data_IF_679610276416
#
_entry.id   IF_679610276416
#
_cell.length_a   1.000
_cell.length_b   1.000
_cell.length_c   1.000
_cell.angle_alpha   90.00
_cell.angle_beta   90.00
_cell.angle_gamma   90.00
#
_symmetry.space_group_name_H-M   'P 1'
#
loop_
_entity.id
_entity.type
_entity.pdbx_description
1 polymer ?
#
# COMPACT_ATOMS: atom_id res chain seq x y z
N UNK A 1 6.96 -12.43 -31.71
CA UNK A 1 5.85 -12.69 -31.03
C UNK A 1 6.05 -13.40 -29.89
N UNK A 2 6.78 -14.50 -29.76
CA UNK A 2 6.46 -15.08 -28.59
C UNK A 2 7.35 -14.77 -26.96
N UNK A 3 7.91 -13.23 -27.20
CA UNK A 3 9.02 -12.68 -26.28
C UNK A 3 8.31 -11.71 -25.59
N UNK A 4 7.20 -11.20 -26.41
CA UNK A 4 6.07 -10.07 -25.60
C UNK A 4 5.59 -10.77 -24.70
N UNK A 5 4.86 -11.86 -25.25
CA UNK A 5 3.97 -12.53 -24.93
C UNK A 5 3.95 -13.45 -23.57
N UNK A 6 5.36 -13.79 -23.64
CA UNK A 6 5.95 -14.39 -22.44
C UNK A 6 6.39 -13.65 -21.46
N UNK A 7 6.46 -12.17 -21.77
CA UNK A 7 6.72 -11.65 -20.34
C UNK A 7 5.64 -10.78 -20.03
N UNK A 8 4.26 -10.67 -20.99
CA UNK A 8 3.14 -10.68 -20.21
C UNK A 8 2.56 -11.49 -19.12
N UNK A 9 2.64 -13.21 -19.64
CA UNK A 9 2.59 -13.82 -18.46
C UNK A 9 3.38 -14.08 -17.50
N UNK A 10 4.53 -13.71 -17.67
CA UNK A 10 5.26 -13.56 -16.26
C UNK A 10 4.82 -12.14 -15.40
N UNK A 11 4.42 -11.28 -16.47
CA UNK A 11 3.71 -10.44 -15.61
C UNK A 11 2.62 -10.53 -14.49
N UNK A 12 1.88 -11.21 -15.22
CA UNK A 12 0.50 -11.43 -14.54
C UNK A 12 0.41 -12.61 -13.40
N UNK A 13 1.57 -13.68 -13.64
CA UNK A 13 2.14 -14.44 -12.81
C UNK A 13 2.25 -13.43 -11.67
N UNK A 14 3.44 -12.77 -11.14
CA UNK A 14 3.78 -11.71 -10.48
C UNK A 14 3.12 -11.01 -9.64
N UNK A 15 1.65 -9.96 -10.53
CA UNK A 15 0.09 -9.55 -10.14
C UNK A 15 -0.49 -10.91 -9.41
N UNK A 16 -0.26 -12.12 -10.02
CA UNK A 16 -0.96 -13.23 -8.85
C UNK A 16 -0.22 -13.60 -7.67
N UNK A 17 1.23 -13.56 -7.94
CA UNK A 17 2.10 -13.85 -6.53
C UNK A 17 1.57 -12.72 -5.32
N UNK A 18 1.92 -11.43 -6.10
CA UNK A 18 1.75 -10.45 -5.31
C UNK A 18 0.16 -10.31 -4.65
N UNK A 19 -1.34 -10.78 -5.13
CA UNK A 19 -2.61 -10.71 -4.82
C UNK A 19 -2.41 -11.75 -3.28
N UNK A 20 -1.88 -13.35 -3.18
CA UNK A 20 -1.64 -14.11 -2.61
C UNK A 20 -0.93 -13.90 -1.38
N UNK A 21 0.13 -12.76 -1.37
CA UNK A 21 0.52 -12.25 0.11
C UNK A 21 -0.08 -11.26 0.80
N UNK A 22 -1.60 -11.21 0.27
CA UNK A 22 -2.01 -10.57 0.80
C UNK A 22 -3.44 -11.06 1.65
N UNK A 23 -3.12 -11.79 3.14
CA UNK A 23 -3.42 -12.79 4.11
C UNK A 23 -4.17 -11.64 4.60
N UNK A 24 -5.57 -12.43 4.96
CA UNK A 24 -6.70 -11.41 5.93
C UNK A 24 -6.48 -11.96 7.13
N UNK A 25 -6.00 -11.52 8.14
CA UNK A 25 -5.62 -11.59 9.59
C UNK A 25 -6.82 -11.72 10.43
N UNK A 26 -7.62 -12.94 10.47
CA UNK A 26 -8.70 -13.33 10.91
C UNK A 26 -9.23 -11.81 12.49
N UNK A 27 -9.48 -11.30 11.64
CA UNK A 27 -10.48 -10.62 13.18
C UNK A 27 -11.99 -10.86 13.00
N UNK A 28 -12.22 -11.96 13.83
CA UNK A 28 -13.67 -12.60 13.70
C UNK A 28 -14.07 -11.65 14.45
N UNK A 29 -15.08 -11.24 14.22
CA UNK A 29 -16.74 -10.87 15.32
C UNK A 29 -17.21 -11.61 15.54
N UNK A 30 -18.13 -11.69 16.42
CA UNK A 30 -19.18 -12.33 17.14
C UNK A 30 -19.09 -13.86 17.40
N UNK A 31 -18.63 -13.84 18.96
CA UNK A 31 -19.27 -14.43 20.22
C UNK A 31 -18.30 -15.15 20.90
N UNK A 32 -18.59 -13.91 22.30
CA UNK A 32 -18.17 -15.26 23.85
C UNK A 32 -16.71 -14.81 24.42
N UNK A 33 -16.81 -14.60 25.51
CA UNK A 33 -15.41 -14.62 26.49
C UNK A 33 -14.56 -16.04 26.56
N UNK A 34 -13.24 -15.65 26.90
CA UNK A 34 -12.42 -16.99 27.39
C UNK A 34 -12.42 -17.83 26.69
N UNK A 35 -10.79 -17.62 26.21
CA UNK A 35 -9.19 -18.01 26.88
C UNK A 35 -8.24 -17.54 26.23
N UNK A 36 -7.25 -16.84 26.59
CA UNK A 36 -5.86 -16.80 25.87
C UNK A 36 -5.22 -17.69 26.46
N UNK A 37 -4.27 -18.37 25.35
CA UNK A 37 -2.91 -19.32 25.51
C UNK A 37 -2.24 -18.74 24.31
N UNK A 38 -1.14 -18.06 24.58
CA UNK A 38 -0.35 -17.81 23.70
C UNK A 38 0.83 -18.71 23.75
N UNK A 39 1.23 -19.10 22.68
CA UNK A 39 2.80 -19.55 22.26
C UNK A 39 3.35 -18.89 21.82
N UNK A 40 4.83 -18.34 22.88
CA UNK A 40 5.25 -17.77 22.33
C UNK A 40 6.69 -18.33 21.14
N UNK A 41 6.34 -17.04 20.06
CA UNK A 41 7.80 -16.84 19.37
C UNK A 41 8.91 -16.28 19.61
N UNK A 42 10.18 -16.58 19.55
CA UNK A 42 11.58 -16.01 19.91
C UNK A 42 11.35 -14.11 19.82
N UNK A 43 11.72 -13.53 20.61
CA UNK A 43 12.06 -12.26 20.87
C UNK A 43 12.92 -12.04 19.95
N UNK A 44 12.49 -11.12 18.67
CA UNK A 44 13.38 -10.15 18.48
C UNK A 44 13.86 -8.50 19.00
N UNK A 45 15.20 -8.79 19.20
CA UNK A 45 15.56 -7.81 20.62
C UNK A 45 15.16 -6.14 20.31
N UNK A 46 14.12 -5.52 20.61
CA UNK A 46 13.57 -4.30 20.24
C UNK A 46 14.95 -3.26 20.80
N UNK A 47 15.61 -2.76 19.78
CA UNK A 47 16.48 -1.91 19.72
C UNK A 47 16.83 -0.31 20.05
N UNK A 48 15.18 -0.13 20.22
CA UNK A 48 14.57 1.22 20.32
C UNK A 48 13.77 2.23 22.00
N UNK A 49 14.29 1.37 22.80
CA UNK A 49 14.33 1.65 24.37
C UNK A 49 15.31 2.43 24.74
N UNK A 50 15.97 4.35 24.49
CA UNK A 50 16.57 5.20 25.12
C UNK A 50 15.66 5.76 25.71
N UNK A 51 15.69 4.90 27.02
CA UNK A 51 15.73 6.10 28.43
C UNK A 51 17.03 6.03 28.69
N UNK A 52 17.51 7.01 28.12
CA UNK A 52 18.84 7.77 28.92
C UNK A 52 18.49 8.10 30.33
N UNK A 53 17.92 7.69 31.57
CA UNK A 53 18.19 8.10 32.95
C UNK A 53 19.67 8.53 33.81
N UNK A 54 20.15 9.58 33.23
CA UNK A 54 21.46 9.81 33.40
C UNK A 54 21.74 9.98 35.40
N UNK A 55 20.53 9.64 36.25
CA UNK A 55 20.90 9.72 37.63
C UNK A 55 20.80 8.89 38.58
N UNK A 56 21.22 7.58 38.42
CA UNK A 56 21.25 6.91 40.24
C UNK A 56 22.79 6.29 40.27
N UNK A 57 22.83 6.78 41.39
CA UNK A 57 24.01 5.86 42.53
C UNK A 57 23.57 4.82 43.38
N UNK A 58 25.17 4.01 43.51
CA UNK A 58 25.59 2.83 44.50
C UNK A 58 24.81 1.30 43.90
N UNK A 59 26.15 0.67 44.39
CA UNK A 59 26.16 -0.19 44.91
C UNK A 59 25.40 -1.74 44.64
N UNK A 60 25.21 -2.73 44.48
CA UNK A 60 26.26 -4.00 45.01
C UNK A 60 26.94 -5.04 43.98
N UNK A 61 27.67 -5.95 44.52
CA UNK A 61 27.90 -7.18 43.69
C UNK A 61 27.24 -8.73 43.53
N UNK A 62 27.28 -9.01 42.11
CA UNK A 62 27.14 -10.72 42.39
C UNK A 62 28.42 -11.04 40.55
N UNK A 63 29.29 -11.73 40.48
CA UNK A 63 30.09 -12.50 39.39
C UNK A 63 28.99 -13.66 39.05
N UNK A 64 28.94 -14.46 38.04
CA UNK A 64 29.55 -15.27 37.91
C UNK A 64 30.35 -15.32 36.01
N UNK A 65 31.62 -15.90 35.72
CA UNK A 65 32.32 -16.95 34.75
C UNK A 65 32.52 -16.53 33.42
N UNK A 66 33.14 -16.05 33.18
CA UNK A 66 34.15 -15.82 31.84
C UNK A 66 34.33 -17.26 30.91
N UNK A 67 33.77 -16.54 29.52
CA UNK A 67 34.60 -17.34 28.56
C UNK A 67 35.43 -16.38 26.90
N UNK A 68 36.37 -16.58 26.62
CA UNK A 68 37.74 -15.90 26.55
C UNK A 68 36.98 -15.03 25.44
N UNK A 69 37.98 -13.81 24.77
CA UNK A 69 38.08 -13.11 24.34
C UNK A 69 39.58 -13.56 23.11
N UNK A 70 39.22 -13.78 21.65
CA UNK A 70 39.97 -14.05 20.60
C UNK A 70 40.38 -12.40 20.25
N UNK A 71 41.73 -12.41 20.29
CA UNK A 71 42.28 -10.91 19.43
C UNK A 71 41.99 -10.78 18.17
N UNK A 72 41.94 -9.04 17.89
CA UNK A 72 42.07 -8.78 16.46
C UNK A 72 42.93 -9.67 15.51
N UNK A 73 43.38 -10.38 15.00
CA UNK A 73 44.62 -10.34 13.86
C UNK A 73 44.13 -9.97 12.46
N UNK A 74 44.88 -9.01 12.15
CA UNK A 74 45.51 -8.19 10.87
C UNK A 74 45.47 -9.07 9.94
N UNK A 75 44.73 -9.46 9.02
CA UNK A 75 44.93 -10.16 7.91
C UNK A 75 45.02 -9.34 6.27
N UNK A 76 46.30 -8.96 6.29
CA UNK A 76 47.14 -8.66 5.04
C UNK A 76 46.34 -9.29 3.76
N UNK A 77 46.64 -8.07 3.04
CA UNK A 77 46.81 -7.75 1.67
C UNK A 77 47.15 -9.23 0.59
N UNK A 78 46.16 -10.05 0.24
CA UNK A 78 45.74 -10.59 -0.98
C UNK A 78 44.99 -11.67 -1.20
N UNK A 79 43.55 -11.06 -1.63
CA UNK A 79 42.43 -11.37 -1.90
C UNK A 79 42.17 -12.04 -3.00
N UNK A 80 42.45 -13.45 -3.08
CA UNK A 80 42.20 -14.26 -3.80
C UNK A 80 41.04 -13.47 -5.39
N UNK A 81 41.09 -13.60 -6.38
CA UNK A 81 40.37 -12.96 -7.56
C UNK A 81 38.89 -13.59 -7.51
N UNK A 82 38.79 -14.52 -7.04
CA UNK A 82 37.45 -15.58 -7.19
C UNK A 82 36.81 -15.69 -5.51
N UNK A 83 36.64 -14.73 -4.80
CA UNK A 83 36.00 -14.87 -3.95
C UNK A 83 35.49 -13.07 -3.98
N UNK A 84 35.48 -12.38 -4.95
CA UNK A 84 34.32 -11.67 -5.60
C UNK A 84 33.08 -12.56 -6.13
N UNK A 85 31.92 -11.71 -5.75
CA UNK A 85 30.52 -12.39 -6.65
C UNK A 85 29.72 -13.51 -5.89
N UNK A 86 29.54 -12.88 -4.98
CA UNK A 86 27.90 -13.04 -4.49
C UNK A 86 27.37 -12.19 -3.78
N UNK A 87 27.30 -10.74 -4.44
CA UNK A 87 26.36 -9.80 -3.46
C UNK A 87 25.08 -9.67 -3.71
N UNK A 88 24.49 -10.67 -4.27
CA UNK A 88 22.98 -10.94 -4.88
C UNK A 88 22.62 -12.28 -3.67
N UNK A 89 21.54 -12.31 -2.97
CA UNK A 89 20.91 -13.73 -3.07
C UNK A 89 20.21 -15.00 -3.93
N UNK A 90 19.80 -15.67 -3.85
CA UNK A 90 19.76 -16.63 -4.50
C UNK A 90 18.27 -16.14 -5.23
N UNK A 91 17.78 -15.11 -4.99
CA UNK A 91 16.36 -14.36 -5.95
C UNK A 91 16.49 -13.10 -6.41
N UNK A 92 17.78 -12.64 -6.38
CA UNK A 92 18.39 -11.78 -6.77
C UNK A 92 18.51 -10.38 -6.65
N UNK A 93 18.19 -10.32 -4.78
CA UNK A 93 17.97 -9.01 -3.91
C UNK A 93 19.85 -8.82 -3.57
N UNK A 94 20.01 -7.46 -3.50
CA UNK A 94 21.25 -7.08 -3.08
C UNK A 94 21.53 -7.50 -1.36
N UNK A 95 22.54 -7.80 -0.75
CA UNK A 95 22.69 -7.99 0.56
C UNK A 95 23.29 -6.86 1.07
N UNK A 96 22.27 -6.06 1.46
CA UNK A 96 22.72 -4.50 1.94
C UNK A 96 23.53 -5.06 3.66
N UNK A 97 24.59 -4.11 3.21
CA UNK A 97 25.27 -4.26 4.97
C UNK A 97 25.28 -2.55 5.26
N UNK A 98 24.36 -2.69 6.84
CA UNK A 98 24.71 -1.42 7.17
C UNK A 98 26.12 -0.77 7.55
N UNK A 99 26.30 0.40 7.11
CA UNK A 99 27.51 1.23 7.24
C UNK A 99 27.74 1.18 5.57
N UNK A 100 27.44 0.31 4.78
CA UNK A 100 28.01 0.19 3.77
C UNK A 100 27.93 1.66 3.01
N UNK A 101 29.17 2.09 2.22
CA UNK A 101 29.11 3.50 1.46
C UNK A 101 28.92 2.92 -0.34
N UNK A 102 27.53 3.52 -0.86
CA UNK A 102 27.19 3.58 -1.73
C UNK A 102 27.62 5.03 -2.99
N UNK A 103 27.61 4.82 -4.20
CA UNK A 103 27.97 5.74 -5.53
C UNK A 103 29.35 6.41 -4.97
N UNK A 104 30.01 5.98 -4.75
CA UNK A 104 31.68 6.32 -4.68
C UNK A 104 32.04 7.15 -3.27
N UNK A 105 31.57 6.34 -2.16
CA UNK A 105 31.31 7.05 -0.74
C UNK A 105 30.16 7.95 -0.37
N UNK A 106 28.70 8.58 -1.54
CA UNK A 106 28.54 9.78 -1.00
C UNK A 106 27.31 9.03 -0.18
N UNK A 107 26.75 8.34 -0.52
CA UNK A 107 25.65 7.64 -0.01
C UNK A 107 25.80 6.45 1.62
N UNK A 108 25.72 6.64 2.43
CA UNK A 108 26.10 5.71 3.40
C UNK A 108 24.85 5.09 4.54
N UNK A 109 24.50 4.10 4.01
CA UNK A 109 23.66 3.05 4.58
C UNK A 109 23.29 3.24 6.07
N UNK A 110 21.85 3.51 6.57
CA UNK A 110 21.68 3.32 8.20
C UNK A 110 21.37 2.22 8.48
N UNK A 111 20.01 1.82 7.51
CA UNK A 111 19.01 1.02 8.25
C UNK A 111 18.27 0.98 7.35
N UNK A 112 17.70 -0.98 7.08
CA UNK A 112 16.55 -1.43 6.08
C UNK A 112 14.94 -0.65 6.59
N UNK A 113 14.50 -0.41 5.33
CA UNK A 113 13.06 0.17 5.83
C UNK A 113 12.30 -1.06 4.87
N UNK A 114 12.51 -1.39 4.06
CA UNK A 114 11.56 -2.29 4.20
C UNK A 114 12.27 -3.62 2.90
N UNK A 115 11.74 -4.75 2.41
CA UNK A 115 11.97 -5.93 1.37
C UNK A 115 10.49 -5.75 0.72
N UNK A 116 10.44 -5.46 -0.54
CA UNK A 116 9.40 -6.09 -1.34
C UNK A 116 9.52 -6.86 -2.25
N UNK A 117 8.40 -7.30 -2.98
CA UNK A 117 8.74 -8.45 -4.34
C UNK A 117 9.53 -7.78 -5.50
N UNK A 118 9.38 -6.37 -5.54
CA UNK A 118 10.11 -5.80 -6.55
C UNK A 118 12.26 -5.51 -6.09
N UNK A 119 11.54 -5.05 -4.80
CA UNK A 119 13.35 -3.88 -4.42
C UNK A 119 13.47 -4.27 -3.24
N UNK A 120 14.58 -3.66 -2.84
CA UNK A 120 14.99 -3.58 -0.99
C UNK A 120 14.89 -2.06 -1.13
N UNK A 121 14.29 -1.35 -0.18
CA UNK A 121 14.05 0.14 0.33
C UNK A 121 15.16 0.01 1.71
N UNK A 122 16.48 1.37 1.78
CA UNK A 122 16.97 1.51 2.91
C UNK A 122 17.43 2.90 2.74
N UNK A 123 17.21 3.40 4.67
CA UNK A 123 17.37 4.81 4.65
C UNK A 123 18.80 4.80 4.60
N UNK A 124 19.57 5.79 4.35
CA UNK A 124 21.32 6.30 3.93
C UNK A 124 21.01 7.72 4.35
N UNK A 125 22.49 8.21 4.40
CA UNK A 125 22.44 9.52 4.80
C UNK A 125 23.32 9.92 3.48
N UNK A 126 23.22 11.42 2.50
CA UNK A 126 23.84 12.06 1.80
C UNK A 126 24.93 12.57 2.51
N UNK A 127 26.31 11.69 2.65
CA UNK A 127 27.83 12.97 2.80
C UNK A 127 28.03 13.72 1.99
N UNK A 128 27.11 14.48 1.31
CA UNK A 128 27.59 15.87 0.68
C UNK A 128 26.36 16.72 0.89
N UNK A 129 24.98 16.41 1.69
CA UNK A 129 24.46 17.14 2.08
C UNK A 129 24.35 17.30 3.08
N UNK A 130 24.28 16.46 4.34
CA UNK A 130 24.10 15.87 5.07
C UNK A 130 22.51 14.97 5.55
N UNK A 131 21.96 15.16 4.79
CA UNK A 131 20.61 14.85 4.45
C UNK A 131 20.52 13.24 4.39
N UNK A 132 19.10 13.20 5.42
CA UNK A 132 18.76 11.70 4.86
C UNK A 132 17.83 11.17 3.66
N UNK A 133 17.89 10.18 3.21
CA UNK A 133 17.52 9.99 1.75
C UNK A 133 17.21 8.83 2.10
N UNK A 134 16.13 8.22 0.85
CA UNK A 134 15.63 6.67 1.43
C UNK A 134 16.05 6.17 -0.15
N UNK A 135 16.95 4.93 -0.32
CA UNK A 135 17.55 4.26 -1.76
C UNK A 135 16.41 2.78 -1.78
N UNK A 136 15.92 2.90 -2.94
CA UNK A 136 15.13 1.52 -3.97
C UNK A 136 16.40 1.10 -4.33
N UNK A 137 16.39 0.31 -4.13
CA UNK A 137 17.60 -0.81 -4.62
C UNK A 137 16.17 -2.22 -5.91
N UNK A 138 16.84 -2.04 -7.04
CA UNK A 138 15.97 -2.58 -8.03
C UNK A 138 16.46 -4.33 -7.72
N UNK A 139 16.22 -5.19 -7.47
CA UNK A 139 16.55 -6.74 -7.96
C UNK A 139 17.67 -6.57 -9.41
N UNK A 140 18.50 -7.67 -9.25
CA UNK A 140 19.59 -7.48 -10.11
C UNK A 140 18.68 -8.97 -11.10
N UNK A 141 17.65 -8.37 -11.87
CA UNK A 141 16.85 -9.41 -12.58
C UNK A 141 16.47 -8.61 -13.93
N UNK A 142 16.58 -8.80 -15.20
CA UNK A 142 16.12 -8.37 -16.56
C UNK A 142 14.94 -7.66 -16.40
N UNK A 143 13.91 -8.40 -16.30
CA UNK A 143 12.37 -7.71 -15.85
C UNK A 143 12.23 -6.51 -14.83
N UNK A 144 13.03 -6.37 -13.97
CA UNK A 144 12.84 -6.05 -13.07
C UNK A 144 13.69 -4.78 -13.08
N UNK A 145 14.95 -5.11 -13.88
CA UNK A 145 15.37 -3.15 -13.86
C UNK A 145 14.74 -2.70 -15.42
N UNK A 146 13.97 -3.60 -16.03
CA UNK A 146 13.68 -2.81 -17.50
C UNK A 146 12.28 -2.21 -16.48
N UNK A 147 11.50 -2.85 -15.18
CA UNK A 147 10.43 -2.15 -14.59
C UNK A 147 10.86 -1.11 -14.07
N UNK A 148 11.98 -0.99 -13.38
CA UNK A 148 12.69 -0.15 -12.75
C UNK A 148 13.09 0.91 -13.79
N UNK A 149 13.37 0.64 -14.64
CA UNK A 149 13.86 2.46 -15.88
C UNK A 149 12.34 2.79 -16.33
N UNK A 150 11.53 1.69 -16.22
CA UNK A 150 10.13 2.59 -16.47
C UNK A 150 9.35 3.14 -15.35
N UNK A 151 9.44 2.97 -14.31
CA UNK A 151 9.34 3.28 -12.98
C UNK A 151 9.98 4.97 -13.06
N UNK A 152 11.16 5.23 -13.38
CA UNK A 152 12.53 6.21 -13.06
C UNK A 152 11.72 7.05 -14.78
N UNK A 153 11.47 6.87 -15.48
CA UNK A 153 10.76 7.68 -16.42
C UNK A 153 9.49 7.69 -15.97
N UNK A 154 8.88 7.62 -15.83
CA UNK A 154 7.45 7.62 -15.04
C UNK A 154 7.79 8.79 -13.78
N UNK A 155 9.00 8.81 -13.03
CA UNK A 155 8.98 9.77 -11.78
C UNK A 155 9.49 10.79 -12.51
N UNK A 156 10.41 11.16 -13.27
CA UNK A 156 10.97 12.22 -14.33
C UNK A 156 9.50 12.95 -14.97
N UNK A 157 8.68 12.31 -15.54
CA UNK A 157 7.73 13.19 -15.58
C UNK A 157 6.95 13.81 -14.89
N UNK A 158 6.97 13.20 -13.86
CA UNK A 158 5.98 13.63 -12.56
C UNK A 158 7.04 14.84 -11.79
N UNK A 159 8.10 14.91 -12.20
CA UNK A 159 9.00 16.20 -11.67
C UNK A 159 8.86 17.03 -12.20
N UNK A 160 8.93 17.50 -13.74
CA UNK A 160 8.57 17.52 -14.67
C UNK A 160 7.82 18.71 -14.30
N UNK A 161 6.32 17.89 -14.13
CA UNK A 161 4.68 18.41 -14.26
C UNK A 161 4.64 18.84 -13.00
N UNK A 162 5.48 18.61 -11.97
CA UNK A 162 5.80 19.44 -10.54
C UNK A 162 6.72 19.91 -10.18
N UNK A 163 7.41 20.82 -10.03
CA UNK A 163 8.30 21.54 -10.06
C UNK A 163 8.65 22.17 -8.40
N UNK A 164 7.17 22.94 -8.21
CA UNK A 164 7.26 23.11 -7.22
C UNK A 164 7.15 22.38 -5.74
N UNK A 165 6.72 20.93 -5.99
CA UNK A 165 6.56 19.59 -5.04
C UNK A 165 4.93 19.71 -4.31
N UNK A 166 4.42 20.78 -4.67
CA UNK A 166 2.60 20.77 -4.42
C UNK A 166 1.87 19.69 -4.14
N UNK A 167 2.11 18.47 -5.60
CA UNK A 167 1.26 17.58 -5.77
C UNK A 167 1.54 16.37 -4.86
N UNK A 168 1.95 16.56 -4.17
CA UNK A 168 1.89 15.10 -3.10
C UNK A 168 2.23 14.10 -3.84
N UNK A 169 3.68 13.60 -4.65
CA UNK A 169 3.84 12.80 -4.91
C UNK A 169 5.73 12.66 -4.58
N UNK A 170 5.93 11.54 -3.80
CA UNK A 170 7.45 11.66 -3.65
C UNK A 170 8.16 11.99 -4.22
N UNK A 171 9.21 12.66 -4.20
CA UNK A 171 10.44 13.34 -5.11
C UNK A 171 11.26 12.29 -5.53
N UNK A 172 11.51 12.39 -6.46
CA UNK A 172 13.29 11.37 -6.79
C UNK A 172 14.56 12.81 -7.02
N UNK A 173 14.97 12.24 -6.34
CA UNK A 173 16.27 13.39 -6.05
C UNK A 173 17.71 12.71 -7.37
N UNK A 174 17.27 11.60 -7.34
CA UNK A 174 18.99 11.15 -8.51
C UNK A 174 18.71 9.74 -8.50
N UNK A 175 19.52 9.02 -9.41
CA UNK A 175 19.14 7.82 -9.95
C UNK A 175 20.84 7.17 -9.84
N UNK A 176 21.23 5.98 -9.32
CA UNK A 176 22.37 5.91 -9.77
C UNK A 176 22.59 4.10 -9.78
N UNK A 177 23.71 3.55 -11.08
CA UNK A 177 23.58 1.79 -10.75
C UNK A 177 25.16 1.66 -9.57
N UNK A 178 24.46 0.34 -8.86
CA UNK A 178 25.56 0.19 -7.96
C UNK A 178 25.47 -1.85 -8.11
N UNK A 179 26.72 -1.74 -8.56
CA UNK A 179 27.06 -3.96 -8.68
C UNK A 179 25.96 -4.16 -9.49
N UNK A 180 25.45 -3.67 -10.21
CA UNK A 180 24.35 -4.60 -11.29
C UNK A 180 22.67 -4.17 -10.72
N UNK A 181 22.86 -3.18 -9.48
CA UNK A 181 21.60 -3.11 -9.35
C UNK A 181 21.09 -1.69 -9.87
N UNK A 182 20.06 -1.15 -9.70
CA UNK A 182 19.29 0.22 -10.42
C UNK A 182 18.71 0.80 -9.18
N UNK A 183 19.85 1.95 -8.32
CA UNK A 183 19.06 2.50 -7.41
C UNK A 183 18.68 3.94 -7.64
N UNK A 184 17.29 4.12 -7.20
CA UNK A 184 16.34 5.43 -7.07
C UNK A 184 16.63 5.67 -5.70
N UNK A 185 17.21 7.16 -5.56
CA UNK A 185 17.13 8.03 -4.33
C UNK A 185 16.33 8.98 -4.25
N UNK A 186 15.18 9.04 -3.22
CA UNK A 186 14.35 9.51 -2.79
C UNK A 186 13.98 10.87 -1.69
N UNK A 187 13.69 11.32 -1.42
CA UNK A 187 13.47 12.42 -0.49
C UNK A 187 12.74 10.71 1.11
N UNK A 188 13.18 11.54 1.95
CA UNK A 188 13.26 10.71 3.24
C UNK A 188 12.31 11.35 3.98
N UNK A 189 11.23 9.99 4.04
CA UNK A 189 9.84 10.17 5.01
C UNK A 189 9.88 9.23 5.98
N UNK A 190 9.11 9.72 7.05
CA UNK A 190 8.92 8.87 8.66
C UNK A 190 8.36 7.56 8.26
N UNK A 191 6.84 7.41 7.69
CA UNK A 191 6.74 5.96 7.95
C UNK A 191 5.10 6.05 6.87
N UNK A 192 5.11 5.08 7.16
CA UNK A 192 3.26 5.03 6.09
C UNK A 192 2.01 4.71 6.54
N UNK A 193 0.92 5.38 6.06
CA UNK A 193 -0.10 5.32 6.80
C UNK A 193 -0.65 3.96 7.25
N UNK A 194 -0.24 2.52 6.84
CA UNK A 194 -0.24 1.30 7.22
C UNK A 194 0.18 1.32 8.72
N UNK A 195 1.28 2.33 9.21
CA UNK A 195 2.01 2.30 10.54
C UNK A 195 1.17 3.47 11.58
N UNK A 196 0.85 4.26 10.92
CA UNK A 196 -0.25 5.12 11.20
C UNK A 196 -1.00 4.78 12.11
N UNK A 197 -2.22 3.85 11.82
CA UNK A 197 -3.21 3.65 11.84
C UNK A 197 -2.87 2.45 12.41
N UNK A 198 -1.96 1.62 12.77
CA UNK A 198 -1.66 0.53 13.89
C UNK A 198 -0.97 1.41 15.06
N UNK A 199 -0.82 2.42 14.82
CA UNK A 199 0.50 3.75 16.14
C UNK A 199 -1.13 3.42 16.88
N UNK A 200 -2.46 4.09 16.50
CA UNK A 200 -3.44 4.81 16.75
C UNK A 200 -4.37 3.84 17.77
N UNK A 201 -4.23 2.26 17.40
CA UNK A 201 -4.47 1.07 17.64
C UNK A 201 -5.34 0.47 16.83
N UNK A 202 -6.32 -0.94 17.64
CA UNK A 202 -6.94 -1.77 16.49
C UNK A 202 -8.56 -1.17 16.59
N UNK A 203 -8.62 -0.96 15.05
CA UNK A 203 -10.28 -0.44 14.96
C UNK A 203 -10.44 0.71 15.29
N UNK A 204 -9.61 1.79 15.89
CA UNK A 204 -9.92 2.79 15.82
C UNK A 204 -9.67 4.11 15.03
N UNK A 205 -8.89 3.81 13.80
CA UNK A 205 -8.51 4.93 13.10
C UNK A 205 -7.61 5.83 13.41
N UNK A 206 -8.07 7.35 12.66
CA UNK A 206 -7.44 8.83 13.10
C UNK A 206 -8.70 9.51 12.85
N UNK A 207 -8.46 10.76 13.44
CA UNK A 207 -9.20 11.76 12.88
C UNK A 207 -9.80 12.13 11.94
N UNK A 208 -11.45 12.33 11.84
CA UNK A 208 -11.62 12.76 10.80
C UNK A 208 -11.48 14.45 10.25
N UNK A 209 -10.52 15.06 10.67
CA UNK A 209 -9.88 16.80 10.30
C UNK A 209 -8.60 15.74 9.66
N UNK A 210 -7.91 14.93 10.28
CA UNK A 210 -6.85 14.41 9.61
C UNK A 210 -7.49 13.60 8.08
N UNK A 211 -8.05 12.80 8.41
CA UNK A 211 -8.64 12.36 6.93
C UNK A 211 -8.72 13.09 6.27
N UNK A 212 -9.67 14.50 6.07
CA UNK A 212 -9.71 15.54 5.33
C UNK A 212 -8.63 16.05 5.03
N UNK A 213 -7.21 16.01 5.69
CA UNK A 213 -6.23 16.69 5.03
C UNK A 213 -5.71 15.93 4.28
N UNK A 214 -5.63 14.69 4.30
CA UNK A 214 -4.93 13.81 3.74
C UNK A 214 -5.77 13.14 2.59
N UNK A 215 -6.89 13.40 2.63
CA UNK A 215 -7.99 13.32 1.05
C UNK A 215 -7.56 14.20 0.17
N UNK A 216 -7.61 16.23 1.28
CA UNK A 216 -7.09 16.84 0.19
C UNK A 216 -5.66 16.87 -0.53
N UNK A 217 -4.61 16.30 -0.16
CA UNK A 217 -3.21 16.12 -0.99
C UNK A 217 -3.44 14.68 -1.36
N UNK A 218 -3.52 13.53 -1.16
CA UNK A 218 -4.26 12.64 -1.70
C UNK A 218 -4.74 13.01 -3.15
N UNK A 219 -6.13 13.68 -3.24
CA UNK A 219 -6.23 14.19 -4.61
C UNK A 219 -5.83 15.19 -5.50
N UNK A 220 -5.14 15.81 -4.47
CA UNK A 220 -4.04 16.65 -5.56
C UNK A 220 -2.84 15.58 -6.14
N UNK A 221 -2.40 15.05 -5.83
CA UNK A 221 -1.73 13.33 -6.21
C UNK A 221 -2.46 13.17 -7.45
N UNK A 222 -3.53 12.59 -7.42
CA UNK A 222 -4.18 11.89 -8.14
C UNK A 222 -4.57 13.47 -9.67
N UNK A 223 -4.63 14.19 -9.30
CA UNK A 223 -4.75 15.38 -10.37
C UNK A 223 -3.13 15.68 -11.02
N UNK A 224 -2.28 15.53 -10.27
CA UNK A 224 -1.17 15.38 -10.89
C UNK A 224 -0.87 14.29 -11.94
N UNK A 225 -1.20 12.88 -11.63
CA UNK A 225 -1.26 11.54 -12.07
C UNK A 225 -2.01 11.56 -13.56
N UNK A 226 -3.64 12.28 -13.10
CA UNK A 226 -3.85 12.29 -14.98
C UNK A 226 -3.38 13.48 -15.65
N UNK A 227 -3.28 14.55 -14.96
CA UNK A 227 -2.49 15.49 -16.03
C UNK A 227 -1.26 14.75 -16.70
N UNK A 228 -0.72 13.72 -16.48
CA UNK A 228 0.41 13.39 -16.74
C UNK A 228 0.11 12.15 -17.65
N UNK A 229 -1.45 11.72 -17.97
CA UNK A 229 -2.19 10.02 -18.56
C UNK A 229 -1.46 9.23 -17.74
N UNK A 230 -1.40 9.18 -16.64
CA UNK A 230 -0.79 8.16 -15.54
C UNK A 230 -1.69 7.06 -14.78
N UNK A 231 -1.70 6.25 -14.44
CA UNK A 231 -2.43 5.18 -13.42
C UNK A 231 -1.29 4.62 -12.69
N UNK A 232 -1.94 4.87 -11.07
CA UNK A 232 -1.03 4.36 -10.07
C UNK A 232 -1.35 2.75 -10.02
N UNK A 233 -2.09 2.36 -9.93
CA UNK A 233 -3.06 1.22 -9.81
C UNK A 233 -2.46 0.46 -8.61
N UNK A 234 -2.05 1.05 -7.33
CA UNK A 234 -1.77 0.45 -6.27
C UNK A 234 -1.58 1.63 -4.77
N UNK A 235 -2.83 2.50 -5.02
CA UNK A 235 -3.13 3.24 -3.99
C UNK A 235 -3.64 2.12 -2.55
N UNK A 236 -2.45 2.43 -1.35
CA UNK A 236 -3.21 1.70 -0.38
C UNK A 236 -2.63 2.51 0.93
N UNK A 237 -2.98 2.40 2.17
CA UNK A 237 -1.81 3.37 3.53
C UNK A 237 -0.43 2.65 3.28
N UNK A 238 -0.25 1.20 2.60
CA UNK A 238 1.06 0.76 2.68
C UNK A 238 1.82 1.62 1.32
N UNK A 239 1.60 2.44 0.76
CA UNK A 239 2.12 3.19 -0.20
C UNK A 239 1.84 5.01 -0.09
N UNK A 240 1.37 4.93 0.96
CA UNK A 240 1.68 6.91 1.71
C UNK A 240 1.80 6.84 2.23
N UNK A 241 2.68 7.00 2.36
CA UNK A 241 4.38 8.11 3.07
C UNK A 241 3.85 9.27 4.27
N UNK A 242 4.06 9.52 4.97
CA UNK A 242 4.34 10.30 5.69
C UNK A 242 5.43 11.40 6.40
N UNK A 243 5.46 12.34 6.79
CA UNK A 243 6.93 12.86 7.30
C UNK A 243 6.38 13.06 9.16
N UNK A 244 7.63 13.63 9.77
CA UNK A 244 7.44 13.32 11.11
C UNK A 244 6.84 14.40 11.45
N UNK A 245 5.81 14.92 10.90
CA UNK A 245 4.82 15.92 11.88
C UNK A 245 3.46 15.45 11.50
N UNK A 246 3.75 14.08 10.54
CA UNK A 246 1.85 13.86 10.39
C UNK A 246 1.13 14.64 9.58
N UNK A 247 1.78 15.57 8.97
CA UNK A 247 0.71 16.74 8.77
C UNK A 247 1.11 16.71 6.93
N UNK A 248 2.12 16.07 6.05
CA UNK A 248 2.03 16.18 4.97
C UNK A 248 1.81 14.60 4.95
N UNK A 249 1.13 13.51 3.66
CA UNK A 249 1.11 12.93 2.88
C UNK A 249 2.25 13.00 1.48
N UNK A 250 2.75 11.99 1.19
CA UNK A 250 3.30 11.57 -0.28
C UNK A 250 2.84 10.08 -0.69
N UNK A 251 2.58 9.90 -2.03
CA UNK A 251 1.94 9.11 -3.39
C UNK A 251 3.45 8.33 -3.12
N UNK A 252 3.48 7.15 -3.29
CA UNK A 252 4.71 6.66 -3.43
C UNK A 252 4.54 5.20 -4.13
N UNK A 253 5.94 4.74 -4.55
CA UNK A 253 5.46 3.75 -4.97
C UNK A 253 5.09 3.01 -6.79
N UNK A 254 6.04 3.89 -7.91
CA UNK A 254 5.53 3.90 -8.50
C UNK A 254 5.55 2.48 -9.89
N UNK A 255 6.16 1.47 -9.08
CA UNK A 255 6.43 -0.04 -9.68
C UNK A 255 4.96 -0.56 -10.44
N UNK A 256 4.19 -0.62 -10.17
CA UNK A 256 2.67 -0.78 -10.90
C UNK A 256 2.48 0.32 -11.56
N UNK A 257 2.71 1.61 -11.59
CA UNK A 257 1.84 2.59 -12.57
C UNK A 257 2.41 2.53 -13.80
N UNK A 258 1.33 2.62 -14.83
CA UNK A 258 1.32 2.88 -16.48
C UNK A 258 0.67 4.52 -17.02
N UNK A 259 0.85 4.24 -18.18
CA UNK A 259 0.07 5.29 -19.23
C UNK A 259 -1.59 4.51 -19.13
N UNK A 260 -2.11 5.52 -19.12
CA UNK A 260 -3.52 5.40 -19.32
C UNK A 260 -4.04 4.80 -20.68
N UNK A 261 -2.89 4.99 -21.58
CA UNK A 261 -2.84 4.40 -23.07
C UNK A 261 -2.66 3.05 -23.40
N UNK A 262 -1.62 2.63 -22.59
CA UNK A 262 -1.50 0.92 -22.15
C UNK A 262 -2.21 0.31 -21.19
N UNK A 263 -3.53 0.02 -21.40
CA UNK A 263 -4.26 -0.84 -20.38
C UNK A 263 -4.59 -2.00 -20.66
N UNK A 264 -4.29 -3.23 -20.10
CA UNK A 264 -3.85 -4.01 -20.39
C UNK A 264 -4.56 -4.83 -18.89
N UNK A 265 -5.72 -5.42 -19.83
CA UNK A 265 -7.14 -5.82 -19.45
C UNK A 265 -6.80 -7.53 -18.04
N UNK A 266 -6.60 -7.45 -17.02
CA UNK A 266 -5.91 -7.85 -16.19
C UNK A 266 -6.71 -8.04 -15.14
N UNK A 267 -7.31 -9.15 -14.48
CA UNK A 267 -8.04 -9.34 -13.08
C UNK A 267 -7.49 -9.16 -11.56
N UNK A 268 -5.75 -8.99 -11.88
CA UNK A 268 -4.79 -8.78 -11.12
C UNK A 268 -4.31 -7.62 -10.52
N UNK A 269 -4.67 -6.67 -11.52
CA UNK A 269 -4.03 -5.53 -11.36
C UNK A 269 -4.96 -4.88 -10.19
N UNK A 270 -3.79 -3.94 -9.16
CA UNK A 270 -4.03 -3.38 -7.75
C UNK A 270 -4.46 -4.40 -6.66
N UNK A 271 -3.50 -3.81 -5.38
CA UNK A 271 -4.02 -4.83 -4.44
C UNK A 271 -5.40 -5.13 -3.94
N UNK A 272 -5.79 -6.32 -3.40
CA UNK A 272 -7.36 -6.96 -4.09
C UNK A 272 -8.23 -5.75 -3.29
N UNK A 273 -7.94 -5.45 -2.03
CA UNK A 273 -8.63 -4.87 -1.04
C UNK A 273 -9.09 -3.60 -1.59
N UNK A 274 -8.47 -3.58 -1.97
CA UNK A 274 -8.23 -1.76 -3.31
C UNK A 274 -8.92 -1.62 -4.59
N UNK A 275 -8.80 -3.01 -4.91
CA UNK A 275 -9.59 -2.91 -6.25
C UNK A 275 -10.38 -2.56 -6.70
N UNK A 276 -10.93 -2.12 -7.80
CA UNK A 276 -12.11 -1.05 -8.48
C UNK A 276 -12.79 -2.93 -9.18
N UNK A 277 -13.91 -2.67 -9.39
CA UNK A 277 -14.79 -3.82 -9.61
C UNK A 277 -14.72 -3.33 -11.35
N UNK A 278 -14.34 -2.73 -11.92
CA UNK A 278 -13.79 -2.62 -13.38
C UNK A 278 -12.93 -3.40 -13.78
N UNK A 279 -11.95 -3.72 -12.67
CA UNK A 279 -10.65 -4.59 -12.93
C UNK A 279 -10.96 -5.87 -12.62
N UNK A 280 -11.52 -6.39 -12.07
CA UNK A 280 -12.39 -7.61 -10.96
C UNK A 280 -13.36 -8.05 -12.46
N UNK A 281 -14.00 -7.46 -13.48
CA UNK A 281 -14.95 -7.66 -14.32
C UNK A 281 -14.16 -7.68 -15.53
N UNK A 282 -12.93 -6.71 -15.54
CA UNK A 282 -12.29 -6.91 -17.12
C UNK A 282 -12.81 -6.10 -17.58
N UNK A 283 -13.35 -4.80 -17.52
CA UNK A 283 -13.62 -3.92 -18.17
C UNK A 283 -12.83 -2.87 -18.45
N UNK A 284 -12.78 -2.44 -19.78
CA UNK A 284 -12.11 -1.01 -20.11
C UNK A 284 -12.24 0.10 -18.31
N UNK A 285 -10.91 0.20 -18.07
CA UNK A 285 -10.81 0.85 -16.92
C UNK A 285 -10.09 2.41 -17.40
N UNK A 286 -9.60 3.24 -16.51
CA UNK A 286 -9.09 4.84 -16.43
C UNK A 286 -8.55 5.36 -15.02
N UNK A 287 -8.68 6.24 -14.87
CA UNK A 287 -8.32 7.00 -13.96
C UNK A 287 -9.32 7.31 -12.61
N UNK A 288 -10.31 6.39 -12.57
CA UNK A 288 -11.58 6.36 -11.80
C UNK A 288 -10.73 4.95 -10.95
N UNK A 289 -9.87 4.22 -11.22
CA UNK A 289 -9.64 3.04 -10.45
C UNK A 289 -8.96 3.09 -9.28
N UNK A 290 -7.95 4.45 -9.25
CA UNK A 290 -7.36 5.01 -8.62
C UNK A 290 -8.04 6.35 -7.69
N UNK A 291 -9.07 6.43 -7.69
CA UNK A 291 -10.28 7.53 -6.92
C UNK A 291 -10.86 5.84 -5.91
N UNK A 292 -11.07 5.04 -6.93
CA UNK A 292 -11.87 3.55 -5.85
C UNK A 292 -11.14 3.40 -5.18
N UNK A 293 -9.66 3.24 -4.98
CA UNK A 293 -8.54 2.49 -3.97
C UNK A 293 -7.93 3.82 -3.19
N UNK A 294 -8.35 5.26 -3.39
CA UNK A 294 -8.41 6.43 -2.71
C UNK A 294 -9.24 6.60 -1.84
N UNK A 295 -10.57 6.08 -2.17
CA UNK A 295 -11.56 5.91 -1.28
C UNK A 295 -11.74 5.02 -0.31
N UNK A 296 -11.26 3.83 -0.73
CA UNK A 296 -11.34 2.66 0.15
C UNK A 296 -10.03 2.83 1.24
N UNK A 297 -8.74 3.39 1.09
CA UNK A 297 -7.83 3.99 1.84
C UNK A 297 -7.97 5.04 3.06
N UNK A 298 -9.00 6.02 2.47
CA UNK A 298 -9.83 6.81 3.35
C UNK A 298 -10.83 6.31 4.53
N UNK A 299 -11.82 5.32 3.90
CA UNK A 299 -12.66 4.81 5.28
C UNK A 299 -12.05 3.98 6.03
N UNK A 300 -10.25 3.34 5.22
CA UNK A 300 -9.84 2.65 6.28
C UNK A 300 -9.04 3.37 7.06
N UNK A 301 -8.75 4.63 6.92
CA UNK A 301 -7.89 5.48 7.40
C UNK A 301 -8.81 5.92 8.77
N UNK A 302 -9.91 6.44 8.18
CA UNK A 302 -10.70 6.84 9.79
C UNK A 302 -11.76 5.81 10.59
N UNK A 303 -11.51 4.44 9.94
CA UNK A 303 -12.36 3.60 10.69
C UNK A 303 -11.53 2.73 11.45
N UNK A 304 -10.15 2.61 11.05
CA UNK A 304 -9.01 0.94 11.18
C UNK A 304 -9.82 -0.06 10.65
N UNK A 305 -10.86 0.00 9.87
CA UNK A 305 -10.94 -1.12 9.18
C UNK A 305 -10.94 -1.14 7.24
N UNK A 306 -10.62 -2.60 6.94
CA UNK A 306 -10.33 -2.50 5.72
C UNK A 306 -11.92 -2.69 5.07
N UNK A 307 -12.22 -1.95 3.78
CA UNK A 307 -13.79 -1.39 3.39
C UNK A 307 -14.21 -2.86 3.06
N UNK A 308 -13.72 -3.42 1.98
CA UNK A 308 -13.66 -4.58 1.29
C UNK A 308 -12.85 -5.79 1.77
N UNK A 309 -13.20 -6.69 2.99
CA UNK A 309 -11.88 -7.75 3.27
C UNK A 309 -12.60 -9.35 2.53
N UNK A 310 -11.84 -9.19 1.32
CA UNK A 310 -12.35 -10.45 0.26
C UNK A 310 -11.52 -11.17 0.17
N UNK A 311 -11.51 -12.55 0.19
CA UNK A 311 -10.26 -13.51 0.58
C UNK A 311 -10.20 -13.71 -1.16
N UNK A 312 -10.71 -13.51 -1.94
CA UNK A 312 -10.75 -13.61 -3.72
C UNK A 312 -11.55 -12.97 -4.34
N UNK A 313 -11.64 -12.59 -5.50
CA UNK A 313 -12.37 -11.59 -6.70
C UNK A 313 -13.81 -11.35 -6.87
N UNK A 314 -14.11 -12.98 -6.27
CA UNK A 314 -15.85 -13.19 -6.16
C UNK A 314 -16.31 -12.52 -4.94
N UNK A 315 -15.60 -12.98 -3.81
CA UNK A 315 -15.74 -12.15 -2.89
C UNK A 315 -15.72 -10.86 -2.13
N UNK A 316 -14.84 -10.08 -3.03
CA UNK A 316 -14.98 -8.74 -3.34
C UNK A 316 -15.92 -7.91 -3.84
N UNK A 317 -16.31 -8.96 -5.38
CA UNK A 317 -17.38 -8.41 -5.87
C UNK A 317 -18.78 -8.42 -4.94
N UNK A 318 -18.97 -9.10 -3.78
CA UNK A 318 -20.11 -9.67 -2.62
C UNK A 318 -20.05 -8.38 -2.08
N UNK A 319 -19.47 -8.47 -1.12
CA UNK A 319 -19.17 -7.19 -0.42
C UNK A 319 -19.47 -6.34 -1.21
N UNK A 320 -18.81 -5.64 -2.51
CA UNK A 320 -19.31 -4.57 -2.98
C UNK A 320 -21.03 -4.01 -3.10
N UNK A 321 -21.26 -5.01 -3.90
CA UNK A 321 -22.92 -4.96 -3.70
C UNK A 321 -23.82 -5.25 -2.33
N UNK A 322 -22.77 -5.97 -1.41
CA UNK A 322 -23.72 -5.55 -0.21
C UNK A 322 -23.76 -4.12 0.41
N UNK A 323 -22.42 -3.20 -0.07
CA UNK A 323 -22.56 -1.58 0.41
C UNK A 323 -23.72 -1.55 -1.06
N UNK A 324 -23.65 -1.44 -2.54
CA UNK A 324 -23.71 -0.49 -2.76
C UNK A 324 -24.65 -1.09 -4.17
N UNK A 325 -25.48 -2.40 -3.87
CA UNK A 325 -26.46 -3.19 -4.84
C UNK A 325 -25.75 -3.72 -5.52
N UNK A 326 -26.87 -4.24 -6.49
CA UNK A 326 -26.64 -5.29 -8.06
C UNK A 326 -25.55 -4.35 -9.09
N UNK A 327 -24.89 -4.72 -9.43
CA UNK A 327 -23.92 -4.24 -10.94
C UNK A 327 -25.23 -3.73 -11.84
N UNK A 328 -24.92 -3.21 -12.32
CA UNK A 328 -25.91 -2.12 -14.05
C UNK A 328 -25.65 -3.72 -14.99
N UNK A 329 -26.85 -4.20 -15.35
CA UNK A 329 -26.64 -5.48 -16.26
C UNK A 329 -26.16 -4.87 -17.63
N UNK A 330 -26.13 -3.70 -17.79
CA UNK A 330 -25.00 -3.30 -18.89
C UNK A 330 -23.61 -3.02 -18.95
N UNK A 331 -23.34 -3.56 -17.37
CA UNK A 331 -21.93 -3.34 -16.92
C UNK A 331 -21.45 -4.86 -17.13
N UNK A 332 -22.41 -5.62 -16.64
CA UNK A 332 -22.18 -7.31 -16.32
C UNK A 332 -22.05 -7.79 -17.96
N UNK A 333 -22.51 -7.39 -18.63
CA UNK A 333 -22.77 -7.68 -20.45
C UNK A 333 -21.65 -7.56 -20.69
N UNK A 334 -20.97 -6.35 -21.19
CA UNK A 334 -19.70 -6.07 -21.06
C UNK A 334 -18.41 -6.23 -21.00
N UNK A 335 -18.31 -6.87 -19.80
CA UNK A 335 -17.40 -7.43 -18.65
C UNK A 335 -16.98 -8.81 -18.99
N UNK A 336 -15.58 -8.93 -19.60
CA UNK A 336 -14.59 -9.83 -20.52
C UNK A 336 -14.82 -11.28 -18.98
N UNK A 337 -14.50 -10.92 -17.75
CA UNK A 337 -14.57 -11.82 -16.65
C UNK A 337 -16.21 -12.14 -15.91
N UNK A 338 -17.48 -11.80 -16.58
CA UNK A 338 -18.39 -11.80 -16.52
C UNK A 338 -19.06 -13.46 -15.95
N UNK A 339 -18.42 -14.82 -16.99
CA UNK A 339 -18.65 -15.69 -17.08
C UNK A 339 -18.04 -16.33 -15.02
N UNK A 340 -16.96 -16.05 -14.72
CA UNK A 340 -16.67 -16.03 -13.53
C UNK A 340 -17.44 -16.00 -12.63
N UNK A 341 -18.32 -15.44 -12.25
CA UNK A 341 -18.99 -14.92 -11.51
C UNK A 341 -20.75 -14.32 -11.21
N UNK A 342 -20.88 -14.40 -12.67
CA UNK A 342 -22.50 -14.21 -12.93
C UNK A 342 -22.74 -15.49 -13.58
N UNK A 343 -24.35 -15.86 -13.35
CA UNK A 343 -25.42 -16.71 -14.43
C UNK A 343 -25.34 -15.67 -15.92
N UNK A 344 -26.58 -16.64 -16.30
CA UNK A 344 -26.95 -16.08 -18.04
C UNK A 344 -27.94 -15.34 -17.87
N UNK A 345 -28.80 -15.41 -16.46
CA UNK A 345 -29.49 -14.47 -16.22
C UNK A 345 -28.69 -13.30 -15.80
N UNK A 346 -27.76 -12.82 -15.56
CA UNK A 346 -26.77 -11.89 -14.85
C UNK A 346 -27.17 -11.48 -13.01
N UNK A 347 -27.54 -12.86 -12.50
CA UNK A 347 -27.61 -13.60 -10.94
C UNK A 347 -26.31 -14.02 -10.74
N UNK A 348 -25.90 -13.18 -9.32
CA UNK A 348 -24.70 -13.18 -8.96
C UNK A 348 -24.02 -14.80 -8.31
N UNK A 349 -22.70 -15.32 -8.73
CA UNK A 349 -22.58 -16.60 -8.09
C UNK A 349 -21.47 -16.50 -7.00
N UNK A 350 -22.20 -16.26 -5.49
CA UNK A 350 -20.96 -16.27 -4.88
C UNK A 350 -20.58 -17.34 -3.95
N UNK A 351 -19.09 -17.23 -4.06
CA UNK A 351 -18.51 -18.69 -4.62
C UNK A 351 -17.53 -18.66 -2.80
N UNK A 352 -18.54 -19.31 -2.01
CA UNK A 352 -18.47 -19.78 -0.44
C UNK A 352 -17.70 -20.81 0.35
N UNK A 353 -16.77 -20.83 0.87
CA UNK A 353 -16.61 -22.01 1.57
C UNK A 353 -17.22 -22.75 2.44
N UNK A 354 -17.43 -23.96 2.49
CA UNK A 354 -18.26 -24.44 3.76
C UNK A 354 -17.79 -24.60 5.02
N UNK A 355 -17.93 -24.17 6.33
CA UNK A 355 -17.60 -23.99 7.37
C UNK A 355 -17.68 -25.52 7.33
N UNK A 356 -18.12 -26.52 6.97
CA UNK A 356 -18.00 -28.26 7.94
C UNK A 356 -17.34 -28.87 6.51
N UNK A 357 -17.17 -28.56 5.33
CA UNK A 357 -16.73 -29.83 4.25
C UNK A 357 -15.89 -29.31 3.83
N UNK A 358 -15.46 -27.68 4.38
CA UNK A 358 -14.34 -27.03 3.27
C UNK A 358 -14.40 -27.41 1.55
N UNK A 359 -14.99 -27.35 0.99
CA UNK A 359 -15.96 -27.80 -0.26
C UNK A 359 -16.27 -26.24 -0.65
N UNK A 360 -15.97 -26.04 -2.17
CA UNK A 360 -16.53 -24.53 -2.67
C UNK A 360 -18.05 -24.90 -2.87
N UNK A 361 -18.75 -23.93 -2.49
CA UNK A 361 -20.04 -23.92 -2.98
C UNK A 361 -20.55 -22.87 -3.45
N UNK A 362 -21.29 -22.80 -4.50
CA UNK A 362 -22.17 -21.92 -5.48
C UNK A 362 -23.33 -21.51 -5.09
N UNK A 363 -23.46 -20.19 -4.67
CA UNK A 363 -24.66 -19.57 -3.68
C UNK A 363 -25.76 -18.48 -4.70
N UNK A 364 -26.54 -18.39 -5.29
CA UNK A 364 -27.10 -17.96 -6.69
C UNK A 364 -27.54 -17.11 -5.70
N UNK A 365 -26.95 -15.52 -5.79
CA UNK A 365 -27.79 -14.35 -4.72
C UNK A 365 -28.67 -13.24 -6.19
N UNK A 366 -29.96 -14.07 -5.92
CA UNK A 366 -31.17 -13.11 -7.23
C UNK A 366 -31.32 -11.76 -7.01
N UNK A 367 -31.55 -11.48 -5.31
CA UNK A 367 -31.58 -10.62 -4.41
C UNK A 367 -30.65 -9.72 -3.90
N UNK A 368 -29.97 -8.97 -4.00
CA UNK A 368 -29.09 -8.14 -3.37
C UNK A 368 -29.36 -6.96 -2.70
N UNK A 369 -30.15 -7.12 -1.31
CA UNK A 369 -30.42 -5.32 -0.81
C UNK A 369 -29.33 -4.99 -0.07
N UNK A 370 -28.77 -3.66 -0.49
CA UNK A 370 -27.52 -2.96 0.36
C UNK A 370 -27.79 -3.54 1.73
N UNK A 371 -27.18 -4.35 2.78
CA UNK A 371 -27.67 -4.68 4.05
C UNK A 371 -26.71 -3.70 4.79
N UNK A 372 -25.55 -3.44 4.11
CA UNK A 372 -24.38 -2.46 5.21
C UNK A 372 -24.49 -0.77 4.73
N UNK A 373 -25.35 0.12 5.38
CA UNK A 373 -25.07 1.21 4.52
C UNK A 373 -23.75 1.77 5.81
N UNK A 374 -22.82 2.64 4.78
CA UNK A 374 -21.66 3.36 4.58
C UNK A 374 -21.50 4.32 6.16
N UNK A 375 -22.71 4.92 6.20
CA UNK A 375 -23.60 6.47 6.80
C UNK A 375 -23.20 5.29 8.45
N UNK A 376 -24.56 3.99 8.54
CA UNK A 376 -24.28 2.95 9.56
C UNK A 376 -22.29 2.53 10.19
N UNK A 377 -21.46 2.22 9.04
CA UNK A 377 -20.51 1.70 9.66
C UNK A 377 -19.72 2.94 9.85
N UNK A 378 -19.84 3.94 9.44
CA UNK A 378 -18.57 5.27 10.05
C UNK A 378 -19.47 5.48 11.28
N UNK A 379 -20.70 6.03 10.91
CA UNK A 379 -21.25 6.65 12.65
C UNK A 379 -20.95 6.04 13.88
N UNK A 380 -21.16 4.02 13.68
CA UNK A 380 -20.84 3.57 15.12
C UNK A 380 -19.77 3.51 15.05
N UNK A 381 -18.69 3.71 14.57
CA UNK A 381 -17.21 3.99 14.78
C UNK A 381 -17.10 5.45 15.70
N UNK A 382 -17.33 6.55 15.22
CA UNK A 382 -17.53 7.24 15.39
C UNK A 382 -18.33 7.50 16.95
N UNK A 383 -19.11 7.06 16.98
CA UNK A 383 -20.30 7.00 18.52
C UNK A 383 -19.46 5.73 19.84
N UNK A 384 -18.48 5.24 18.98
CA UNK A 384 -17.55 5.13 20.17
C UNK A 384 -16.98 5.89 21.01
N UNK A 385 -16.30 7.18 20.63
CA UNK A 385 -16.21 8.09 20.91
C UNK A 385 -17.12 8.98 21.75
N UNK A 386 -17.47 9.32 22.83
CA UNK A 386 -18.25 9.92 23.49
C UNK A 386 -18.95 11.47 22.84
N UNK A 387 -19.96 11.94 23.44
CA UNK A 387 -21.17 12.93 22.21
C UNK A 387 -20.29 13.22 21.25
N UNK A 388 -20.28 13.44 20.11
CA UNK A 388 -19.94 13.82 18.89
C UNK A 388 -20.41 15.27 18.62
N UNK A 389 -19.33 16.22 19.00
CA UNK A 389 -19.95 17.60 18.05
C UNK A 389 -20.82 17.73 17.13
N UNK A 390 -21.39 18.92 16.95
CA UNK A 390 -22.73 18.45 15.97
C UNK A 390 -21.98 19.00 14.75
N UNK A 391 -20.89 19.91 14.48
CA UNK A 391 -19.54 20.35 13.66
C UNK A 391 -19.18 19.01 13.18
N UNK A 392 -18.39 18.12 13.99
CA UNK A 392 -17.78 16.93 13.38
C UNK A 392 -18.69 15.77 12.64
N UNK A 393 -20.28 15.41 13.55
CA UNK A 393 -21.13 14.95 12.62
C UNK A 393 -21.52 15.73 11.58
N UNK A 394 -21.61 16.95 10.90
CA UNK A 394 -21.56 17.66 10.01
C UNK A 394 -20.61 16.72 8.90
N UNK A 395 -19.34 16.88 9.55
CA UNK A 395 -17.99 16.64 8.53
C UNK A 395 -18.21 15.24 8.22
N UNK A 396 -18.53 14.35 8.84
CA UNK A 396 -19.17 12.67 8.73
C UNK A 396 -20.02 12.52 7.73
N UNK A 397 -20.82 13.41 7.84
CA UNK A 397 -21.76 13.40 6.87
C UNK A 397 -21.43 13.99 5.17
N UNK A 398 -20.51 14.97 5.71
CA UNK A 398 -19.80 15.14 4.23
C UNK A 398 -18.59 13.92 3.73
N UNK A 399 -18.53 13.24 4.47
CA UNK A 399 -17.07 12.16 4.35
C UNK A 399 -17.76 11.26 3.93
N UNK A 400 -19.31 10.86 4.58
CA UNK A 400 -20.00 9.64 3.79
C UNK A 400 -20.20 9.78 2.30
N UNK A 401 -21.06 11.27 1.75
CA UNK A 401 -21.17 11.84 1.01
C UNK A 401 -20.03 11.61 -0.24
N UNK A 402 -18.83 12.01 0.29
CA UNK A 402 -17.45 12.15 -0.73
C UNK A 402 -17.35 10.41 -1.02
N UNK A 403 -17.26 9.36 0.23
CA UNK A 403 -17.02 8.74 0.13
C UNK A 403 -17.74 7.58 -0.91
N UNK A 404 -19.20 7.84 -1.01
CA UNK A 404 -20.56 7.11 -1.70
C UNK A 404 -20.20 7.72 -3.06
N UNK A 405 -19.79 8.94 -3.65
CA UNK A 405 -19.38 9.36 -5.25
C UNK A 405 -18.03 8.86 -5.48
N UNK A 406 -17.15 8.45 -4.69
CA UNK A 406 -15.65 7.95 -5.13
C UNK A 406 -16.51 6.61 -5.17
N UNK A 407 -17.22 5.75 -4.49
CA UNK A 407 -17.34 4.18 -4.64
C UNK A 407 -18.71 3.94 -5.50
N UNK A 408 -19.01 4.60 -6.24
CA UNK A 408 -19.61 4.53 -7.58
C UNK A 408 -19.13 3.56 -8.11
N UNK A 409 -20.48 2.04 -8.56
CA UNK A 409 -19.87 1.14 -9.38
C UNK A 409 -19.35 1.11 -10.69
N UNK A 410 -20.11 1.99 -11.58
CA UNK A 410 -19.93 2.53 -12.96
C UNK A 410 -18.83 3.57 -12.96
N UNK A 411 -17.25 3.34 -13.30
CA UNK A 411 -16.33 4.31 -13.77
C UNK A 411 -16.84 5.62 -13.86
N UNK A 412 -17.53 5.34 -15.15
CA UNK A 412 -17.95 6.65 -15.88
C UNK A 412 -18.76 8.12 -15.33
N UNK A 413 -19.30 7.55 -13.93
CA UNK A 413 -20.41 7.93 -13.08
C UNK A 413 -19.35 8.69 -11.84
N UNK A 414 -18.28 8.13 -11.78
CA UNK A 414 -17.40 7.80 -10.43
C UNK A 414 -17.25 9.48 -10.01
N UNK A 415 -16.82 9.61 -9.18
CA UNK A 415 -16.08 11.26 -8.92
C UNK A 415 -14.95 11.14 -9.33
N UNK A 416 -14.88 12.70 -10.30
CA UNK A 416 -13.01 12.67 -10.88
C UNK A 416 -12.23 13.23 -9.91
N UNK A 417 -11.06 13.13 -9.83
CA UNK A 417 -10.30 13.84 -8.94
C UNK A 417 -10.33 15.27 -8.85
N UNK A 418 -10.36 16.27 -10.30
CA UNK A 418 -10.80 17.56 -9.75
C UNK A 418 -12.10 18.01 -8.97
N UNK A 419 -13.46 16.99 -9.35
CA UNK A 419 -14.27 17.18 -9.01
C UNK A 419 -14.31 17.00 -6.90
N UNK A 420 -13.67 16.33 -6.89
CA UNK A 420 -13.23 15.99 -5.41
C UNK A 420 -12.78 16.87 -4.86
N UNK A 421 -12.03 17.39 -4.74
CA UNK A 421 -10.94 18.77 -4.73
C UNK A 421 -11.96 19.69 -4.34
N UNK A 422 -13.11 20.43 -5.19
CA UNK A 422 -14.23 20.98 -5.06
C UNK A 422 -15.11 20.71 -4.14
N UNK A 423 -15.26 19.15 -3.52
CA UNK A 423 -16.06 18.42 -2.49
C UNK A 423 -16.20 19.22 -1.02
N UNK A 424 -17.44 19.71 -0.65
CA UNK A 424 -17.65 20.22 0.31
C UNK A 424 -16.75 19.48 1.41
N UNK A 425 -16.35 18.20 1.60
CA UNK A 425 -15.89 17.72 2.25
C UNK A 425 -13.99 17.92 2.43
N UNK A 426 -13.63 18.68 1.34
CA UNK A 426 -12.36 18.90 1.46
C UNK A 426 -12.62 20.25 1.46
N UNK A 427 -13.31 21.22 1.11
CA UNK A 427 -13.09 23.08 1.40
C UNK A 427 -13.49 23.21 2.29
N UNK A 428 -14.02 22.39 3.03
CA UNK A 428 -14.70 22.58 3.94
C UNK A 428 -15.88 23.84 4.45
N UNK A 429 -16.51 24.11 3.18
CA UNK A 429 -17.40 24.94 2.86
C UNK A 429 -18.94 24.33 3.25
N UNK A 430 -19.98 25.14 3.64
CA UNK A 430 -21.37 24.18 3.67
C UNK A 430 -22.13 23.94 2.78
#
# INVERSE_FOLDING_TARGET
MDDARQQQLHHQDLLREKDHQEHVKEGAGSMMASDYTERPEPKVMDMFADDFDMFADDNDDAKPAAAPIIPSAIMSQDANPTLQDNWDDHEGYYNIHIGEHMQNGRYQTIAHLGKGVFSSVVKAKDTQTGEEVAIKMIRSNETMYKAGQKELTLLNKLMEADPENKKHVIRLMSHFEHRGHLCLVFESLSMNLRSVVKKYGKDVGISIKAVRVYAQQLFLSLSLLRRCNMLHADIKPDNILVNEAKNVLKLCDLGSASDASENEITPYLVSRFYRAPEIILGLHYDFGLDVWSSACTLYELFTGKILFPGRNNNQMLKYMMELKGKFPNKMIRKAQFAAQHFDDNNVFQSQEKDKISNKQVIKPMPVIKPSQDLKSRILNVASLVEPVPEEETRQLLQFVDFLEKCLVLTPDRRMTAKEALHHPFITGKA
#
